data_IF_264912831777
#
_entry.id   IF_264912831777
#
_cell.length_a   1.000
_cell.length_b   1.000
_cell.length_c   1.000
_cell.angle_alpha   90.00
_cell.angle_beta   90.00
_cell.angle_gamma   90.00
#
_symmetry.space_group_name_H-M   'P 1'
#
loop_
_entity.id
_entity.type
_entity.pdbx_description
1 polymer ?
#
# COMPACT_ATOMS: atom_id res chain seq x y z
N UNK A 1 21.77 -15.72 -19.02
CA UNK A 1 20.59 -16.34 -19.36
C UNK A 1 19.77 -17.16 -18.63
N UNK A 2 19.72 -17.04 -16.89
CA UNK A 2 19.17 -17.51 -16.21
C UNK A 2 18.40 -16.05 -15.45
N UNK A 3 19.31 -14.82 -15.69
CA UNK A 3 18.86 -13.36 -15.13
C UNK A 3 17.54 -12.63 -16.03
N UNK A 4 17.39 -13.06 -17.17
CA UNK A 4 16.56 -12.45 -18.30
C UNK A 4 15.05 -13.17 -17.87
N UNK A 5 15.27 -14.32 -17.45
CA UNK A 5 14.19 -14.90 -17.08
C UNK A 5 13.59 -14.89 -15.72
N UNK A 6 14.14 -14.10 -15.21
CA UNK A 6 14.21 -14.02 -13.57
C UNK A 6 13.53 -12.59 -13.57
N UNK A 7 14.00 -11.32 -14.33
CA UNK A 7 13.78 -10.34 -14.29
C UNK A 7 12.30 -9.74 -15.00
N UNK A 8 11.82 -10.76 -16.17
CA UNK A 8 10.63 -10.89 -17.11
C UNK A 8 9.07 -11.34 -15.80
N UNK A 9 9.40 -12.61 -15.19
CA UNK A 9 9.03 -13.27 -14.27
C UNK A 9 8.60 -12.37 -12.70
N UNK A 10 9.29 -11.14 -12.55
CA UNK A 10 9.20 -10.35 -11.42
C UNK A 10 8.72 -9.03 -12.19
N UNK A 11 8.49 -8.30 -13.03
CA UNK A 11 8.06 -7.38 -13.74
C UNK A 11 6.19 -7.80 -13.77
N UNK A 12 5.68 -9.11 -14.14
CA UNK A 12 5.14 -9.77 -13.99
C UNK A 12 3.89 -9.72 -13.17
N UNK A 13 4.76 -9.84 -12.28
CA UNK A 13 3.67 -9.67 -10.61
C UNK A 13 3.12 -8.58 -10.31
N UNK A 14 3.64 -7.09 -10.60
CA UNK A 14 2.87 -6.31 -10.19
C UNK A 14 2.38 -5.34 -11.25
N UNK A 15 2.96 -5.98 -12.62
CA UNK A 15 1.77 -5.13 -13.33
C UNK A 15 0.89 -5.72 -13.65
N UNK A 16 0.19 -7.08 -13.34
CA UNK A 16 -1.31 -7.52 -13.52
C UNK A 16 -2.12 -6.64 -12.25
N UNK A 17 -1.25 -6.19 -11.04
CA UNK A 17 -2.11 -5.20 -9.99
C UNK A 17 -2.05 -4.09 -10.49
N UNK A 18 -0.83 -3.73 -11.32
CA UNK A 18 -1.34 -2.11 -11.68
C UNK A 18 -2.86 -2.09 -12.98
N UNK A 19 -2.89 -3.21 -13.64
CA UNK A 19 -3.51 -3.28 -14.53
C UNK A 19 -5.70 -3.50 -14.00
N UNK A 20 -5.40 -3.66 -12.18
CA UNK A 20 -6.50 -4.09 -11.71
C UNK A 20 -6.93 -2.99 -11.24
N UNK A 21 -5.55 -1.91 -10.71
CA UNK A 21 -5.84 -0.18 -9.85
C UNK A 21 -6.93 0.42 -11.09
N UNK A 22 -6.74 0.27 -12.21
CA UNK A 22 -7.19 0.81 -13.34
C UNK A 22 -8.62 0.93 -13.48
N UNK A 23 -9.14 -0.28 -12.87
CA UNK A 23 -10.32 -0.60 -12.74
C UNK A 23 -11.64 -0.71 -11.49
N UNK A 24 -10.96 -0.18 -10.41
CA UNK A 24 -11.20 -0.15 -9.39
C UNK A 24 -12.63 1.02 -8.99
N UNK A 25 -13.45 0.40 -8.49
CA UNK A 25 -14.20 2.00 -8.62
C UNK A 25 -14.09 2.76 -7.04
N UNK A 26 -12.80 3.44 -7.41
CA UNK A 26 -12.65 3.99 -6.19
C UNK A 26 -13.08 4.85 -5.31
N UNK A 27 -13.13 5.03 -3.96
CA UNK A 27 -13.95 5.80 -3.31
C UNK A 27 -15.13 5.55 -2.99
N UNK A 28 -16.16 4.86 -4.01
CA UNK A 28 -17.41 4.27 -3.88
C UNK A 28 -18.11 4.26 -2.94
N UNK A 29 -17.23 3.91 -1.90
CA UNK A 29 -17.90 3.41 0.10
C UNK A 29 -17.58 4.27 0.83
N UNK A 30 -17.05 5.34 0.66
CA UNK A 30 -16.05 5.98 1.64
C UNK A 30 -17.11 7.12 2.71
N UNK A 31 -17.24 6.37 4.00
CA UNK A 31 -18.15 6.80 4.98
C UNK A 31 -19.37 5.53 5.15
N UNK A 32 -19.36 4.73 4.33
CA UNK A 32 -19.93 3.58 4.51
C UNK A 32 -20.05 2.20 5.35
N UNK A 33 -21.11 1.75 6.24
CA UNK A 33 -20.44 0.86 7.05
C UNK A 33 -19.95 -0.12 6.77
N UNK A 34 -18.67 -1.18 7.41
CA UNK A 34 -17.93 -1.95 6.67
C UNK A 34 -19.05 -3.58 6.94
N UNK A 35 -19.66 -4.27 6.87
CA UNK A 35 -20.73 -4.80 6.79
C UNK A 35 -20.27 -6.15 6.84
N UNK A 36 -18.86 -6.32 5.89
CA UNK A 36 -18.63 -7.70 5.99
C UNK A 36 -17.54 -8.60 6.97
N UNK A 37 -17.27 -7.38 8.12
CA UNK A 37 -16.29 -8.18 8.85
C UNK A 37 -17.01 -8.19 9.93
N UNK A 38 -16.63 -9.23 11.34
CA UNK A 38 -16.76 -8.74 12.35
C UNK A 38 -16.46 -7.24 13.05
N UNK A 39 -16.94 -6.86 14.35
CA UNK A 39 -16.79 -5.81 14.25
C UNK A 39 -15.09 -5.70 15.00
N UNK A 40 -14.78 -6.31 15.79
CA UNK A 40 -13.47 -7.05 16.56
C UNK A 40 -12.03 -6.39 14.96
N UNK A 41 -12.52 -7.96 13.83
CA UNK A 41 -11.76 -7.54 12.81
C UNK A 41 -11.86 -5.94 12.02
N UNK A 42 -12.94 -5.53 11.99
CA UNK A 42 -13.21 -4.18 11.41
C UNK A 42 -11.21 -3.27 11.63
N UNK A 43 -10.94 -2.13 10.78
CA UNK A 43 -10.25 -1.22 10.70
C UNK A 43 -10.86 -0.31 11.14
N UNK A 44 -10.31 1.13 11.83
CA UNK A 44 -10.46 1.96 13.25
C UNK A 44 -11.23 2.85 11.91
N UNK A 45 -12.44 3.51 12.01
CA UNK A 45 -13.44 4.30 10.70
C UNK A 45 -13.14 5.68 10.82
N UNK A 46 -13.37 6.57 10.17
CA UNK A 46 -13.22 7.62 9.90
C UNK A 46 -14.42 7.74 9.17
N UNK A 47 -14.81 9.26 9.60
CA UNK A 47 -16.28 9.54 8.83
C UNK A 47 -16.37 10.93 7.35
N UNK A 48 -15.33 11.27 7.64
CA UNK A 48 -15.30 12.58 6.67
C UNK A 48 -13.95 12.81 6.05
N UNK A 49 -13.51 13.22 5.08
CA UNK A 49 -12.68 13.17 4.07
C UNK A 49 -11.67 14.01 5.18
N UNK A 50 -11.83 15.05 6.05
CA UNK A 50 -10.62 15.93 6.36
C UNK A 50 -9.57 14.90 7.79
N UNK A 51 -10.88 13.97 8.64
CA UNK A 51 -10.00 12.80 9.48
C UNK A 51 -9.06 11.76 8.20
N UNK A 52 -9.81 11.44 7.31
CA UNK A 52 -8.66 10.85 6.56
C UNK A 52 -7.37 11.81 5.86
N UNK A 53 -7.56 12.79 5.63
CA UNK A 53 -6.46 13.83 5.57
C UNK A 53 -5.57 13.65 7.17
N UNK A 54 -5.80 14.22 7.62
CA UNK A 54 -5.12 14.29 9.33
C UNK A 54 -4.69 12.36 9.19
N UNK A 55 -5.07 11.60 8.83
CA UNK A 55 -4.47 10.23 9.34
C UNK A 55 -3.31 10.10 7.94
N UNK A 56 -3.71 10.37 6.86
CA UNK A 56 -2.43 9.86 5.43
C UNK A 56 -1.63 11.22 6.11
N UNK A 57 -1.66 12.14 6.34
CA UNK A 57 -0.30 13.07 6.66
C UNK A 57 -0.12 13.35 8.09
N UNK A 58 -0.04 11.99 9.21
CA UNK A 58 -0.03 12.07 10.57
C UNK A 58 1.06 11.16 10.45
N UNK A 59 2.21 11.88 11.39
CA UNK A 59 3.75 11.01 11.87
C UNK A 59 3.85 9.32 11.80
N UNK A 60 2.60 8.92 12.54
CA UNK A 60 2.31 8.03 13.10
C UNK A 60 2.26 7.00 11.45
N UNK A 61 1.84 7.26 10.62
CA UNK A 61 0.77 6.54 9.56
C UNK A 61 2.12 6.41 8.56
N UNK A 62 2.82 7.52 8.62
CA UNK A 62 4.16 7.77 7.84
C UNK A 62 5.39 6.55 8.45
N UNK A 63 5.39 6.66 9.98
CA UNK A 63 6.18 5.75 10.47
C UNK A 63 5.92 4.39 10.04
N UNK A 64 5.03 4.08 10.11
CA UNK A 64 4.24 2.52 10.05
C UNK A 64 4.19 1.87 8.07
N UNK A 65 4.10 2.77 7.73
CA UNK A 65 4.21 3.12 6.48
C UNK A 65 6.19 2.92 6.03
N UNK A 66 6.65 3.21 6.29
CA UNK A 66 8.20 3.20 6.47
C UNK A 66 8.68 1.86 7.05
N UNK A 67 8.43 1.31 8.21
CA UNK A 67 8.51 0.24 8.94
C UNK A 67 7.66 -1.01 7.84
N UNK A 68 6.62 -0.71 7.39
CA UNK A 68 6.51 -2.15 6.47
C UNK A 68 7.72 -2.12 5.49
N UNK A 69 8.23 -1.55 4.97
CA UNK A 69 9.59 -1.67 4.08
C UNK A 69 10.56 -1.76 4.51
N UNK A 70 10.87 -1.30 6.07
CA UNK A 70 11.88 -1.84 6.32
C UNK A 70 12.09 -3.14 6.66
N UNK A 71 10.67 -3.91 7.07
CA UNK A 71 10.88 -5.36 7.82
C UNK A 71 10.91 -6.16 6.13
N UNK A 72 10.25 -5.67 5.15
CA UNK A 72 10.66 -6.18 3.97
C UNK A 72 12.29 -6.19 3.65
N UNK A 73 12.97 -5.01 3.84
CA UNK A 73 14.33 -4.69 3.36
C UNK A 73 15.11 -5.55 4.26
N UNK A 74 14.63 -5.74 5.49
CA UNK A 74 15.83 -6.40 6.31
C UNK A 74 15.28 -7.70 6.69
N UNK A 75 14.14 -8.25 5.93
CA UNK A 75 13.87 -9.58 5.38
C UNK A 75 14.75 -10.51 4.35
N UNK A 76 15.17 -9.65 3.41
CA UNK A 76 16.09 -9.32 2.10
C UNK A 76 17.28 -9.24 2.31
N UNK A 77 17.61 -8.80 3.21
CA UNK A 77 18.89 -7.84 3.50
C UNK A 77 19.82 -9.81 4.33
N UNK A 78 18.66 -10.18 4.96
CA UNK A 78 19.34 -11.50 6.39
C UNK A 78 19.09 -12.72 4.98
N UNK A 79 18.11 -12.78 4.23
CA UNK A 79 17.48 -14.03 3.52
C UNK A 79 17.97 -13.99 2.00
N UNK A 80 17.72 -13.23 1.17
CA UNK A 80 18.37 -13.17 -0.52
C UNK A 80 19.10 -12.00 -0.68
N UNK A 81 19.91 -11.55 -0.12
CA UNK A 81 21.18 -10.65 -0.76
C UNK A 81 21.13 -10.67 -2.25
N UNK A 82 21.01 -11.37 -3.34
CA UNK A 82 20.72 -10.99 -4.36
C UNK A 82 19.53 -10.04 -4.98
N UNK A 83 18.37 -10.35 -4.34
CA UNK A 83 16.90 -10.08 -4.74
C UNK A 83 16.52 -8.21 -3.53
N UNK A 84 18.03 -8.37 -2.86
CA UNK A 84 18.20 -6.72 -1.40
C UNK A 84 18.96 -6.22 -3.05
N UNK A 85 19.50 -6.37 -3.63
CA UNK A 85 20.46 -5.38 -4.74
C UNK A 85 19.57 -5.27 -5.91
N UNK A 86 18.85 -5.62 -5.81
CA UNK A 86 17.81 -4.90 -7.02
C UNK A 86 16.61 -4.51 -6.15
N UNK A 87 16.55 -4.20 -5.44
CA UNK A 87 15.55 -2.92 -4.40
C UNK A 87 15.20 -1.94 -5.13
N UNK A 88 16.39 -1.32 -5.24
CA UNK A 88 16.02 0.53 -6.07
C UNK A 88 15.48 0.43 -7.44
N UNK A 89 16.04 -0.55 -8.25
CA UNK A 89 15.90 -1.13 -9.63
C UNK A 89 14.15 -1.36 -9.86
N UNK A 90 13.38 -1.92 -8.57
CA UNK A 90 12.36 -2.43 -8.41
C UNK A 90 11.30 -1.11 -7.71
N UNK A 91 11.90 -0.66 -7.35
CA UNK A 91 11.09 0.75 -6.66
C UNK A 91 11.12 1.97 -8.00
N UNK A 92 12.11 1.96 -8.92
CA UNK A 92 12.13 2.94 -9.90
C UNK A 92 11.00 2.28 -10.99
N UNK A 93 10.84 1.20 -11.43
CA UNK A 93 10.46 0.49 -12.13
C UNK A 93 8.77 0.39 -11.85
N UNK A 94 8.44 0.84 -10.64
CA UNK A 94 7.00 0.43 -10.37
C UNK A 94 6.70 1.75 -10.34
N UNK A 95 7.55 2.72 -9.50
CA UNK A 95 6.81 4.15 -10.11
C UNK A 95 6.67 4.73 -11.72
N UNK A 96 7.81 4.38 -12.13
CA UNK A 96 7.45 4.55 -13.74
C UNK A 96 6.41 3.71 -13.96
N UNK A 97 6.40 2.92 -13.81
CA UNK A 97 4.76 2.24 -14.08
C UNK A 97 3.48 2.53 -13.40
N UNK A 98 3.42 3.14 -11.81
CA UNK A 98 2.20 3.59 -11.23
C UNK A 98 2.22 5.16 -11.86
N UNK A 99 3.26 5.92 -12.13
CA UNK A 99 2.95 7.59 -12.43
C UNK A 99 1.25 8.03 -12.99
N UNK A 100 1.81 7.42 -14.80
CA UNK A 100 0.70 7.18 -15.37
C UNK A 100 -0.98 6.76 -14.57
N UNK A 101 -0.91 5.56 -14.31
CA UNK A 101 -2.41 5.19 -13.34
C UNK A 101 -2.72 6.39 -12.38
N UNK A 102 -1.49 7.04 -11.56
CA UNK A 102 -1.81 7.50 -10.37
C UNK A 102 -2.41 8.91 -11.36
N UNK A 103 -2.12 9.88 -12.35
CA UNK A 103 -2.43 10.51 -12.76
C UNK A 103 -3.85 10.63 -13.64
N UNK A 104 -4.29 9.07 -14.30
CA UNK A 104 -5.31 9.31 -15.27
C UNK A 104 -6.23 8.68 -14.17
N UNK A 105 -6.32 7.82 -13.01
CA UNK A 105 -6.95 7.36 -12.60
C UNK A 105 -7.34 7.16 -11.09
N UNK A 106 -6.13 7.46 -10.33
CA UNK A 106 -6.56 7.54 -8.94
C UNK A 106 -6.48 9.30 -8.73
N UNK A 107 -5.75 10.05 -9.35
CA UNK A 107 -6.14 11.72 -8.94
C UNK A 107 -7.43 11.96 -9.12
N UNK A 108 -8.27 11.91 -10.94
CA UNK A 108 -9.25 12.18 -10.65
C UNK A 108 -10.55 11.73 -10.14
N UNK A 109 -10.45 10.68 -9.45
CA UNK A 109 -11.41 10.05 -8.49
C UNK A 109 -11.43 10.69 -6.79
N UNK A 110 -10.45 10.93 -7.06
CA UNK A 110 -10.44 12.02 -5.58
C UNK A 110 -11.14 13.78 -5.17
N UNK A 111 -11.68 14.00 -4.75
CA UNK A 111 -12.84 15.05 -4.72
C UNK A 111 -11.53 16.15 -4.91
N UNK A 112 -11.94 17.41 -5.77
CA UNK A 112 -11.13 18.60 -5.73
C UNK A 112 -10.59 19.27 -4.46
N UNK A 113 -11.55 19.53 -3.10
CA UNK A 113 -11.03 19.63 -2.09
C UNK A 113 -9.48 19.13 -1.33
N UNK A 114 -8.98 18.17 -1.75
CA UNK A 114 -7.97 17.21 -1.68
C UNK A 114 -6.65 17.65 -2.04
N UNK A 115 -5.73 18.14 -1.54
CA UNK A 115 -4.59 18.34 -1.71
C UNK A 115 -3.36 17.14 -2.13
N UNK A 116 -2.44 17.95 -3.05
CA UNK A 116 -0.93 16.78 -3.31
C UNK A 116 -0.59 15.51 -2.08
N UNK A 117 -1.22 16.03 -0.69
CA UNK A 117 -0.78 15.09 0.35
C UNK A 117 -1.47 13.57 -0.04
N UNK A 118 -2.41 13.41 0.13
CA UNK A 118 -3.08 12.31 0.14
C UNK A 118 -2.81 11.39 -1.49
N UNK A 119 -2.82 12.20 -2.28
CA UNK A 119 -2.20 11.54 -3.75
C UNK A 119 -0.74 10.75 -3.47
N UNK A 120 0.27 11.51 -2.46
CA UNK A 120 1.48 11.16 -2.41
C UNK A 120 1.30 10.04 -1.03
N UNK A 121 0.43 9.68 -0.34
CA UNK A 121 0.05 8.42 0.89
C UNK A 121 -0.34 7.33 -0.24
N UNK A 122 -1.46 7.63 -1.41
CA UNK A 122 -2.05 6.59 -1.96
C UNK A 122 -0.51 6.16 -3.07
N UNK A 123 -0.28 6.69 -3.48
CA UNK A 123 1.19 6.87 -4.64
C UNK A 123 1.78 5.64 -3.31
N UNK A 124 2.31 6.43 -2.50
CA UNK A 124 3.54 5.23 -1.41
C UNK A 124 2.93 4.33 -1.01
N UNK A 125 1.34 3.91 -0.57
CA UNK A 125 0.61 2.75 -0.62
C UNK A 125 1.25 1.51 -0.96
N UNK A 126 0.54 2.35 -2.84
CA UNK A 126 0.38 1.36 -3.60
C UNK A 126 1.92 1.19 -4.31
N UNK A 127 2.91 1.47 -4.32
CA UNK A 127 4.22 0.97 -4.54
C UNK A 127 4.76 0.12 -3.61
N UNK A 128 4.39 0.15 -2.22
CA UNK A 128 4.82 -0.74 -0.98
C UNK A 128 3.80 -1.81 -1.44
N UNK A 129 2.34 -1.81 -1.68
CA UNK A 129 2.23 -2.67 -1.74
C UNK A 129 2.66 -3.79 -3.55
N UNK A 130 3.04 -3.31 -4.03
CA UNK A 130 3.66 -3.83 -5.55
C UNK A 130 5.14 -4.27 -5.28
N UNK A 131 5.79 -3.62 -4.04
CA UNK A 131 6.75 -4.31 -3.73
C UNK A 131 6.86 -5.78 -2.84
N UNK A 132 5.51 -5.58 -2.09
CA UNK A 132 5.52 -6.75 -1.24
C UNK A 132 5.05 -7.66 -2.06
N UNK A 133 4.27 -7.43 -3.49
CA UNK A 133 4.14 -8.47 -3.82
C UNK A 133 4.67 -8.83 -4.90
N UNK A 134 5.97 -7.96 -5.11
CA UNK A 134 6.97 -8.69 -5.94
C UNK A 134 7.95 -9.57 -5.42
N UNK A 135 7.65 -9.92 -3.96
CA UNK A 135 8.69 -10.85 -3.32
C UNK A 135 7.64 -11.81 -2.61
N UNK A 136 6.19 -11.58 -2.32
CA UNK A 136 5.68 -12.62 -2.09
C UNK A 136 5.39 -14.10 -1.67
N UNK A 137 6.45 -14.25 -2.72
CA UNK A 137 6.88 -15.62 -2.83
C UNK A 137 7.88 -16.57 -1.80
N UNK A 138 8.57 -15.29 -1.45
CA UNK A 138 9.98 -15.36 -0.75
C UNK A 138 9.76 -14.59 1.09
N UNK A 139 9.01 -13.24 0.71
CA UNK A 139 9.00 -13.13 2.23
C UNK A 139 7.53 -13.60 2.36
N UNK A 140 8.23 -13.56 4.08
CA UNK A 140 6.58 -14.41 5.08
C UNK A 140 5.38 -13.07 4.76
N UNK A 141 3.84 -13.64 4.74
CA UNK A 141 2.54 -13.12 5.04
C UNK A 141 2.44 -12.25 6.08
N UNK A 142 2.97 -12.09 7.16
CA UNK A 142 3.24 -11.34 7.73
C UNK A 142 3.61 -10.22 7.70
N UNK A 143 4.67 -9.60 6.26
CA UNK A 143 5.18 -8.84 5.88
C UNK A 143 4.45 -8.03 4.94
N UNK A 144 3.21 -8.56 4.25
CA UNK A 144 2.11 -8.21 3.40
C UNK A 144 0.91 -7.00 3.85
N UNK A 145 2.15 -5.88 4.61
CA UNK A 145 1.01 -4.76 5.63
C UNK A 145 0.25 -3.78 4.37
N UNK A 146 1.11 -3.28 3.84
CA UNK A 146 0.84 -2.89 2.16
C UNK A 146 -0.76 -3.31 1.41
N UNK A 147 -0.50 -4.23 0.91
CA UNK A 147 -0.67 -5.30 0.42
C UNK A 147 -2.13 -5.17 0.61
N UNK A 148 -2.64 -5.85 2.54
CA UNK A 148 -3.70 -5.69 3.16
C UNK A 148 -4.52 -4.41 3.26
N UNK A 149 -3.95 -3.30 3.08
CA UNK A 149 -4.20 -1.84 3.28
C UNK A 149 -4.85 -1.69 1.87
N UNK A 150 -3.91 -1.54 0.56
CA UNK A 150 -4.74 -1.14 -0.35
C UNK A 150 -5.94 -2.17 -1.06
N UNK A 151 -6.19 -3.59 -0.56
CA UNK A 151 -7.12 -4.03 -0.45
C UNK A 151 -8.81 -3.35 -0.50
N UNK A 152 -8.13 -2.81 0.68
CA UNK A 152 -9.72 -1.40 0.67
C UNK A 152 -10.08 -0.48 0.39
N UNK A 153 -9.29 -0.14 -1.25
CA UNK A 153 -8.76 0.62 -2.18
C UNK A 153 -10.13 -0.39 -3.13
N UNK A 154 -9.58 -1.54 -3.34
CA UNK A 154 -10.46 -2.67 -4.67
C UNK A 154 -11.90 -2.73 -3.86
N UNK A 155 -12.35 -2.58 -2.72
CA UNK A 155 -13.60 -2.77 -1.95
C UNK A 155 -14.11 -1.42 -1.69
N UNK A 156 -13.72 -0.30 -2.60
CA UNK A 156 -13.77 1.53 -2.69
C UNK A 156 -13.75 2.21 -1.29
N UNK A 157 -13.09 1.51 -0.81
CA UNK A 157 -13.17 2.12 1.03
C UNK A 157 -11.51 3.56 0.66
N UNK A 158 -11.54 3.73 1.33
CA UNK A 158 -9.94 5.01 1.67
C UNK A 158 -9.15 4.37 3.08
N UNK A 159 -7.99 3.66 2.51
CA UNK A 159 -7.36 3.89 3.83
C UNK A 159 -6.23 4.62 3.54
N UNK A 160 -6.65 5.09 5.26
CA UNK A 160 -5.94 6.78 5.40
C UNK A 160 -4.90 6.55 6.11
N UNK A 161 -4.55 5.44 6.46
CA UNK A 161 -3.45 5.62 7.73
C UNK A 161 -3.13 4.77 8.89
N UNK A 162 -2.43 4.37 9.70
CA UNK A 162 -2.32 3.43 11.19
C UNK A 162 -2.44 4.00 11.89
N UNK A 163 -3.24 3.28 13.15
CA UNK A 163 -2.88 3.44 14.55
C UNK A 163 -1.84 2.62 15.35
N UNK A 164 -0.85 2.74 15.83
CA UNK A 164 0.09 1.92 16.79
C UNK A 164 0.46 2.32 17.86
N UNK A 165 0.03 1.82 18.76
CA UNK A 165 0.78 2.79 20.07
C UNK A 165 1.99 3.12 20.82
N UNK A 166 2.85 1.83 20.11
CA UNK A 166 4.38 2.12 20.30
C UNK A 166 5.18 1.24 19.19
N UNK A 167 6.52 1.51 18.67
CA UNK A 167 7.00 0.78 17.33
C UNK A 167 6.99 -0.81 17.71
N UNK A 168 6.93 -1.28 18.70
CA UNK A 168 7.26 -2.64 18.98
C UNK A 168 5.88 -3.08 18.40
N UNK A 169 4.90 -2.43 18.35
CA UNK A 169 3.21 -2.28 18.31
C UNK A 169 3.42 -2.89 16.32
N UNK A 170 4.40 -2.89 15.75
CA UNK A 170 3.61 -2.49 14.14
C UNK A 170 4.25 -4.39 13.85
N UNK A 171 3.70 -4.94 12.92
CA UNK A 171 2.61 -5.05 12.34
C UNK A 171 1.76 -5.66 13.32
N UNK A 172 1.86 -6.24 14.29
CA UNK A 172 0.93 -6.94 14.92
C UNK A 172 -0.47 -6.66 15.78
N UNK A 173 -0.33 -5.43 16.19
CA UNK A 173 -0.58 -4.99 17.11
C UNK A 173 -1.67 -3.15 16.41
N UNK A 174 -0.79 -2.94 15.55
CA UNK A 174 -1.26 -1.91 14.87
C UNK A 174 -2.66 -1.86 14.01
N UNK A 175 -3.69 -1.24 14.23
CA UNK A 175 -4.71 -1.34 13.50
C UNK A 175 -4.94 -0.37 11.98
N UNK A 176 -5.33 -0.81 11.33
CA UNK A 176 -5.52 0.16 10.02
C UNK A 176 -6.42 1.46 10.08
N UNK A 177 -6.74 2.57 9.51
CA UNK A 177 -7.53 3.63 9.29
C UNK A 177 -7.94 3.50 8.11
N UNK A 178 -9.35 3.76 7.88
CA UNK A 178 -10.59 3.88 6.71
C UNK A 178 -11.78 4.75 6.38
N UNK A 179 -11.67 5.18 5.62
CA UNK A 179 -12.52 6.09 5.53
C UNK A 179 -13.42 5.47 4.66
#
# INVERSE_FOLDING_TARGET
MESEHEGKGLRNRWDRFHDQIQTWDWFSRVGEPIRHLAEEDQPWRVWNWVQARHWATANISWWCLNEASNLLREFLHVNDHKRYQLWNEHVQAIDESLAPIIESVVRPALPDSFGVELVDWIRSLLQRASMELAYKYIAPVRIACCLRAVEWFALGYSPCGWIAATENNFPLKSRLIVF
#
